data_IF_617245098836
#
_entry.id   IF_617245098836
#
_cell.length_a   1.000
_cell.length_b   1.000
_cell.length_c   1.000
_cell.angle_alpha   90.00
_cell.angle_beta   90.00
_cell.angle_gamma   90.00
#
_symmetry.space_group_name_H-M   'P 1'
#
loop_
_entity.id
_entity.type
_entity.pdbx_description
1 polymer ?
#
# COMPACT_ATOMS: atom_id res chain seq x y z
N UNK A 1 0.63 18.25 -25.68
CA UNK A 1 1.88 18.40 -25.18
C UNK A 1 2.69 16.92 -24.23
N UNK A 2 3.46 16.52 -25.45
CA UNK A 2 3.97 15.00 -25.04
C UNK A 2 4.81 15.48 -23.97
N UNK A 3 4.81 14.49 -22.85
CA UNK A 3 5.43 14.16 -21.48
C UNK A 3 6.16 12.89 -22.00
N UNK A 4 7.21 12.73 -22.07
CA UNK A 4 8.30 11.89 -22.27
C UNK A 4 9.53 12.44 -21.77
N UNK A 5 8.94 12.65 -20.37
CA UNK A 5 10.33 12.35 -19.74
C UNK A 5 10.82 11.19 -19.32
N UNK A 6 12.23 10.77 -20.00
CA UNK A 6 13.04 9.40 -19.16
C UNK A 6 12.58 8.87 -17.78
N UNK A 7 12.05 7.67 -17.53
CA UNK A 7 11.30 7.85 -16.25
C UNK A 7 12.50 7.49 -15.31
N UNK A 8 13.90 7.75 -15.37
CA UNK A 8 15.09 7.77 -14.89
C UNK A 8 15.64 9.40 -14.60
N UNK A 9 14.59 10.11 -14.90
CA UNK A 9 14.66 11.81 -14.63
C UNK A 9 13.24 11.92 -13.72
N UNK A 10 12.33 10.90 -13.21
CA UNK A 10 11.29 11.29 -11.95
C UNK A 10 11.78 11.12 -11.30
N UNK A 11 10.86 11.59 -10.27
CA UNK A 11 11.09 10.95 -8.92
C UNK A 11 10.50 9.83 -8.67
N UNK A 12 11.01 9.40 -7.29
CA UNK A 12 10.32 8.09 -6.64
C UNK A 12 8.76 7.94 -6.73
N UNK A 13 7.82 8.94 -6.63
CA UNK A 13 6.40 9.03 -6.92
C UNK A 13 5.82 9.57 -8.16
N UNK A 14 6.98 9.91 -8.80
CA UNK A 14 6.47 9.97 -10.47
C UNK A 14 6.44 9.07 -11.02
N UNK A 15 7.34 7.93 -10.92
CA UNK A 15 7.89 6.92 -11.28
C UNK A 15 6.66 5.86 -11.09
N UNK A 16 6.27 5.82 -9.89
CA UNK A 16 5.62 5.03 -9.74
C UNK A 16 4.27 5.13 -9.94
N UNK A 17 4.04 6.24 -10.11
CA UNK A 17 2.36 7.08 -10.79
C UNK A 17 2.30 6.56 -12.29
N UNK A 18 3.50 6.93 -12.64
CA UNK A 18 3.74 6.24 -14.27
C UNK A 18 3.63 4.56 -14.30
N UNK A 19 4.00 3.98 -13.18
CA UNK A 19 4.02 2.49 -13.55
C UNK A 19 2.21 2.06 -13.54
N UNK A 20 1.72 2.94 -12.34
CA UNK A 20 0.81 2.41 -12.11
C UNK A 20 -0.25 2.94 -13.60
N UNK A 21 -0.05 3.99 -13.56
CA UNK A 21 -0.90 4.62 -14.75
C UNK A 21 -0.51 3.32 -16.11
N UNK A 22 0.89 2.53 -16.46
CA UNK A 22 1.03 1.41 -17.66
C UNK A 22 0.50 -0.02 -16.99
N UNK A 23 0.32 0.05 -15.90
CA UNK A 23 -0.46 -1.31 -15.51
C UNK A 23 -2.45 -1.12 -15.43
N UNK A 24 -2.29 -0.15 -15.09
CA UNK A 24 -4.21 0.44 -15.75
C UNK A 24 -4.67 0.25 -17.07
N UNK A 25 -3.61 0.30 -17.87
CA UNK A 25 -4.29 0.64 -19.65
C UNK A 25 -4.77 -0.38 -20.28
N UNK A 26 -4.43 -1.90 -19.63
CA UNK A 26 -5.38 -2.68 -19.83
C UNK A 26 -6.66 -3.41 -19.03
N UNK A 27 -7.33 -2.25 -18.35
CA UNK A 27 -8.46 -2.09 -17.65
C UNK A 27 -8.26 -3.54 -16.80
N UNK A 28 -7.01 -3.97 -15.99
CA UNK A 28 -7.18 -5.55 -15.24
C UNK A 28 -8.43 -5.29 -13.82
N UNK A 29 -9.05 -6.61 -13.62
CA UNK A 29 -9.91 -6.52 -12.13
C UNK A 29 -9.00 -6.66 -11.04
N UNK A 30 -7.50 -6.87 -11.38
CA UNK A 30 -6.65 -7.31 -9.60
C UNK A 30 -5.49 -6.31 -10.48
N UNK A 31 -4.82 -5.82 -9.39
CA UNK A 31 -3.53 -5.08 -9.33
C UNK A 31 -2.60 -5.69 -7.96
N UNK A 32 -1.69 -6.05 -8.72
CA UNK A 32 -0.50 -6.11 -7.43
C UNK A 32 1.04 -5.45 -6.94
N UNK A 33 0.89 -5.28 -5.99
CA UNK A 33 1.69 -4.35 -5.97
C UNK A 33 2.84 -4.68 -4.84
N UNK A 34 4.07 -4.91 -5.05
CA UNK A 34 5.34 -5.35 -3.90
C UNK A 34 6.03 -4.12 -3.69
N UNK A 35 5.76 -3.70 -2.29
CA UNK A 35 6.74 -2.80 -1.14
C UNK A 35 6.54 -1.41 -2.41
N UNK A 36 5.29 -1.26 -2.82
CA UNK A 36 5.09 -0.15 -4.02
C UNK A 36 5.31 1.66 -3.20
N UNK A 37 6.34 1.37 -2.41
CA UNK A 37 6.57 2.29 -1.66
C UNK A 37 8.29 3.05 -1.38
N UNK A 38 8.92 1.69 -1.64
CA UNK A 38 9.85 1.87 -0.95
C UNK A 38 10.58 2.91 -1.63
N UNK A 39 11.43 3.61 -0.61
CA UNK A 39 12.54 5.09 -1.39
C UNK A 39 11.68 6.41 -1.82
N UNK A 40 10.67 6.20 -1.02
CA UNK A 40 9.67 7.58 -1.23
C UNK A 40 9.57 8.22 0.44
N UNK A 41 9.29 9.33 0.18
CA UNK A 41 9.22 10.32 1.39
C UNK A 41 7.33 10.06 2.36
N UNK A 42 7.24 10.20 3.35
CA UNK A 42 6.15 9.88 3.67
C UNK A 42 5.67 10.63 3.19
N UNK A 43 5.27 12.02 2.79
CA UNK A 43 4.05 12.91 2.59
C UNK A 43 3.42 12.15 1.34
N UNK A 44 4.35 11.80 0.04
CA UNK A 44 4.18 11.39 -1.34
C UNK A 44 3.57 10.07 -0.78
N UNK A 45 3.91 9.04 0.11
CA UNK A 45 3.22 7.66 0.09
C UNK A 45 1.78 8.11 0.79
N UNK A 46 1.36 8.90 1.38
CA UNK A 46 0.23 9.13 1.70
C UNK A 46 -0.86 9.37 0.58
N UNK A 47 -0.07 10.22 -0.20
CA UNK A 47 -0.83 10.97 -2.00
C UNK A 47 -1.16 9.54 -2.50
N UNK A 48 -0.21 8.37 -2.50
CA UNK A 48 -0.16 7.04 -3.33
C UNK A 48 -1.08 5.77 -2.84
N UNK A 49 -1.50 5.72 -1.65
CA UNK A 49 -2.58 5.18 -0.72
C UNK A 49 -3.41 5.81 -1.14
N UNK A 50 -3.49 6.98 -1.08
CA UNK A 50 -5.41 7.70 -1.38
C UNK A 50 -5.10 7.47 -2.97
N UNK A 51 -4.70 7.28 -3.62
CA UNK A 51 -5.08 7.34 -5.18
C UNK A 51 -5.28 5.90 -4.93
N UNK A 52 -4.45 4.90 -4.83
CA UNK A 52 -5.30 3.37 -4.65
C UNK A 52 -6.38 3.16 -3.96
N UNK A 53 -6.48 3.79 -2.76
CA UNK A 53 -8.17 4.24 -2.26
C UNK A 53 -9.39 4.03 -2.92
N UNK A 54 -9.14 5.59 -3.84
CA UNK A 54 -9.65 5.52 -4.96
C UNK A 54 -9.81 4.85 -5.87
N UNK A 55 -9.43 4.39 -6.63
CA UNK A 55 -9.14 3.19 -7.83
C UNK A 55 -9.77 2.08 -7.24
N UNK A 56 -9.53 1.45 -5.78
CA UNK A 56 -10.59 0.41 -5.42
C UNK A 56 -12.04 0.89 -5.58
N UNK A 57 -12.52 2.18 -4.76
CA UNK A 57 -13.43 1.78 -4.83
C UNK A 57 -14.53 2.72 -5.51
N UNK A 58 -13.47 3.58 -6.81
CA UNK A 58 -14.40 4.24 -7.76
C UNK A 58 -14.32 2.97 -8.92
N UNK A 59 -13.67 2.21 -9.21
CA UNK A 59 -13.27 1.55 -10.49
C UNK A 59 -13.73 0.02 -10.21
N UNK A 60 -13.49 -0.08 -8.96
CA UNK A 60 -13.57 -1.74 -8.31
C UNK A 60 -12.28 -2.57 -8.53
N UNK A 61 -11.32 -2.17 -8.89
CA UNK A 61 -10.30 -2.76 -8.82
C UNK A 61 -9.68 -3.09 -7.54
N UNK A 62 -9.82 -4.36 -7.56
CA UNK A 62 -9.17 -5.21 -6.10
C UNK A 62 -7.65 -4.82 -6.28
N UNK A 63 -6.91 -4.58 -5.30
CA UNK A 63 -5.62 -4.26 -5.02
C UNK A 63 -5.55 -5.03 -4.37
N UNK A 64 -4.37 -5.89 -4.24
CA UNK A 64 -3.12 -6.67 -3.29
C UNK A 64 -1.92 -6.13 -2.87
N UNK A 65 -2.22 -5.65 -1.82
CA UNK A 65 -0.79 -4.62 -2.00
C UNK A 65 0.51 -6.02 -0.56
N UNK A 66 1.75 -5.86 -1.35
CA UNK A 66 2.63 -6.52 -0.10
C UNK A 66 3.33 -5.44 0.27
N UNK A 67 3.13 -5.47 1.70
CA UNK A 67 4.20 -4.66 2.70
C UNK A 67 4.29 -4.79 4.07
N UNK A 68 5.65 -4.36 4.48
CA UNK A 68 5.43 -4.23 5.85
C UNK A 68 5.49 -3.09 6.79
N UNK A 69 4.50 -2.15 5.98
CA UNK A 69 4.56 -1.17 6.70
C UNK A 69 3.11 -1.15 7.43
N UNK A 70 2.77 -1.30 8.54
CA UNK A 70 1.60 -1.54 9.47
C UNK A 70 0.69 -0.21 9.88
N UNK A 71 1.83 0.89 9.62
CA UNK A 71 1.08 2.20 9.64
C UNK A 71 -0.15 2.27 8.02
N UNK A 72 0.09 1.71 7.15
CA UNK A 72 -0.34 1.88 5.88
C UNK A 72 -1.66 0.51 6.04
N UNK A 73 -1.29 -0.07 6.46
CA UNK A 73 -2.40 -1.52 6.67
C UNK A 73 -3.48 -0.82 7.86
N UNK A 74 -3.30 -0.01 8.94
CA UNK A 74 -4.53 0.61 9.85
C UNK A 74 -5.11 1.72 8.33
N UNK A 75 -5.45 1.78 7.46
CA UNK A 75 -5.57 3.27 7.14
C UNK A 75 -6.60 3.01 5.62
N UNK A 76 -6.16 1.86 4.81
CA UNK A 76 -6.33 1.59 3.31
C UNK A 76 -6.91 0.29 2.80
N UNK A 77 -6.88 -0.64 3.88
CA UNK A 77 -6.92 -2.11 3.82
C UNK A 77 -8.46 -2.72 4.28
N UNK A 78 -9.29 -3.30 3.58
CA UNK A 78 -9.95 -3.86 4.09
C UNK A 78 -10.00 -5.58 4.75
N UNK A 79 -9.04 -5.89 3.77
CA UNK A 79 -8.74 -7.64 4.79
C UNK A 79 -6.74 -7.71 4.77
N UNK A 80 -6.92 -8.42 6.05
CA UNK A 80 -5.17 -8.71 6.15
C UNK A 80 -4.55 -9.57 5.71
N UNK A 81 -3.74 -10.45 5.55
CA UNK A 81 -2.85 -11.50 5.49
C UNK A 81 -1.47 -11.63 5.98
N UNK A 82 -1.20 -12.25 7.21
CA UNK A 82 0.23 -12.07 7.61
C UNK A 82 0.66 -13.22 7.07
N UNK A 83 2.12 -13.03 6.84
CA UNK A 83 2.82 -14.19 6.39
C UNK A 83 4.17 -14.17 7.29
N UNK A 84 4.51 -15.08 7.96
CA UNK A 84 6.12 -15.63 8.93
C UNK A 84 6.10 -17.28 8.66
N UNK A 85 6.71 -17.10 7.27
CA UNK A 85 7.08 -18.83 6.90
C UNK A 85 6.07 -19.71 6.35
N UNK A 86 4.73 -18.94 7.30
CA UNK A 86 3.30 -19.91 6.88
C UNK A 86 2.23 -18.56 7.20
N UNK A 87 1.44 -18.80 6.58
CA UNK A 87 0.11 -17.63 7.01
C UNK A 87 -0.24 -17.74 8.10
N UNK A 88 0.44 -16.98 9.12
CA UNK A 88 0.34 -16.56 10.43
C UNK A 88 -1.54 -16.06 10.95
N UNK A 89 -1.81 -15.53 10.06
CA UNK A 89 -3.40 -14.05 10.16
C UNK A 89 -3.78 -14.52 8.81
N UNK A 90 -5.34 -14.23 8.34
CA UNK A 90 -6.01 -14.18 7.45
C UNK A 90 -7.49 -13.52 7.91
N UNK A 91 -7.59 -12.43 7.77
CA UNK A 91 -9.09 -11.51 8.08
C UNK A 91 -9.76 -10.31 8.17
N UNK A 92 -10.54 -9.73 8.19
CA UNK A 92 -11.01 -8.66 8.56
C UNK A 92 -9.98 -7.41 8.99
N UNK A 93 -9.73 -6.17 8.63
CA UNK A 93 -8.77 -5.17 8.69
C UNK A 93 -9.13 -4.58 10.66
N UNK A 94 -10.85 -4.87 10.83
CA UNK A 94 -11.20 -4.40 12.03
C UNK A 94 -11.04 -5.41 13.02
N UNK A 95 -10.85 -7.30 12.56
CA UNK A 95 -10.44 -8.16 13.39
C UNK A 95 -9.23 -8.38 13.95
N UNK A 96 -8.33 -7.64 12.37
CA UNK A 96 -6.98 -8.01 12.84
C UNK A 96 -6.05 -6.82 13.83
N UNK A 97 -6.72 -5.52 13.66
CA UNK A 97 -6.38 -4.52 14.79
C UNK A 97 -6.70 -5.48 16.62
N UNK A 98 -7.79 -5.99 16.21
CA UNK A 98 -8.01 -6.39 17.91
C UNK A 98 -7.11 -7.72 18.17
N UNK A 99 -6.49 -8.88 17.47
CA UNK A 99 -5.96 -9.98 17.15
C UNK A 99 -4.54 -9.62 18.25
N UNK A 100 -4.28 -11.05 18.65
CA UNK A 100 -2.34 -11.07 18.78
C UNK A 100 -1.76 -10.35 18.19
N UNK A 101 -1.40 -10.94 16.78
CA UNK A 101 -0.85 -11.30 15.63
C UNK A 101 -0.14 -8.94 15.40
N UNK A 102 -1.57 -8.24 15.64
CA UNK A 102 -1.43 -7.33 15.67
C UNK A 102 -0.56 -6.44 16.61
N UNK A 103 -1.10 -6.87 18.01
CA UNK A 103 -0.13 -6.60 18.90
C UNK A 103 1.41 -7.10 18.93
N UNK A 104 1.44 -8.28 18.62
CA UNK A 104 2.61 -8.39 18.46
C UNK A 104 3.82 -8.14 17.10
N UNK A 105 2.88 -7.56 15.92
CA UNK A 105 3.73 -6.83 15.29
C UNK A 105 3.82 -5.50 15.62
N UNK A 106 2.74 -4.63 16.19
CA UNK A 106 3.75 -3.56 16.46
C UNK A 106 4.56 -3.72 18.17
N UNK A 107 4.74 -4.43 18.27
CA UNK A 107 5.42 -4.30 19.78
C UNK A 107 7.10 -5.01 19.32
N UNK A 108 7.18 -5.26 18.01
CA UNK A 108 8.46 -5.87 17.10
C UNK A 108 8.97 -4.83 16.34
N UNK A 109 7.97 -4.19 15.94
CA UNK A 109 8.47 -3.15 14.84
C UNK A 109 8.29 -1.60 15.65
N UNK A 110 9.16 -0.91 16.00
CA UNK A 110 9.16 0.24 16.65
C UNK A 110 9.22 1.55 15.07
N UNK A 111 7.99 1.42 14.77
CA UNK A 111 7.99 2.15 13.62
C UNK A 111 6.24 2.68 13.28
N UNK A 112 5.52 3.01 14.59
CA UNK A 112 4.50 3.50 15.05
C UNK A 112 4.98 5.21 15.69
N UNK A 113 5.22 5.50 14.74
CA UNK A 113 5.09 7.27 14.30
C UNK A 113 3.68 7.85 14.31
N UNK A 114 3.42 7.93 16.01
CA UNK A 114 1.55 8.21 15.84
C UNK A 114 2.12 9.41 16.34
N UNK A 115 1.58 10.32 15.34
CA UNK A 115 1.48 11.94 15.45
C UNK A 115 -0.15 11.76 16.14
N UNK A 116 0.05 12.04 17.53
CA UNK A 116 -1.68 12.77 18.12
C UNK A 116 -1.63 14.15 17.49
N UNK A 117 -2.62 14.21 17.02
CA UNK A 117 -3.12 15.69 17.16
C UNK A 117 -4.35 15.87 18.26
#
# INVERSE_FOLDING_TARGET
>A
GSARAPIGRLSGGQQQRAFIARALVASPRILFLDEPTTGIDAGTQASFYDMLDRLNRSEGLTIVLITHDIGIVNRHVKSVACLNQRLTYHGGHAEFCRSDVFREMVTRGDHLIAHEH
#
